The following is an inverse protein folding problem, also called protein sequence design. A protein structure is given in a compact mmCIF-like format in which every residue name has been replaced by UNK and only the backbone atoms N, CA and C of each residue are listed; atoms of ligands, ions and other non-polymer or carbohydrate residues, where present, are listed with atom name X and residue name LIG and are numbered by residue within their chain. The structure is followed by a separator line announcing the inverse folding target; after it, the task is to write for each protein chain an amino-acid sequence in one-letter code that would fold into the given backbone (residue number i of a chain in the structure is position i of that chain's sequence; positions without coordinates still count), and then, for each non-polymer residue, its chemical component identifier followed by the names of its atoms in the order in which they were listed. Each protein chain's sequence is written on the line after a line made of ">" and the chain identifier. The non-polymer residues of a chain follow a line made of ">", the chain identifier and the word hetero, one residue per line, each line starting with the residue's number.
data_IF_851783106142
#
_entry.id   IF_851783106142
#
_cell.length_a   1.000
_cell.length_b   1.000
_cell.length_c   1.000
_cell.angle_alpha   90.00
_cell.angle_beta   90.00
_cell.angle_gamma   90.00
#
_symmetry.space_group_name_H-M   'P 1'
#
loop_
_entity.id
_entity.type
_entity.pdbx_description
1 polymer ?
#
# COMPACT_ATOMS: atom_id res chain seq x y z
N UNK A 1 -6.87 -19.69 16.55
CA UNK A 1 -8.51 -20.07 16.22
C UNK A 1 -8.72 -19.48 15.12
N UNK A 2 -9.10 -17.82 15.01
CA UNK A 2 -9.52 -17.10 13.55
C UNK A 2 -8.89 -17.36 12.32
N UNK A 3 -7.37 -16.87 12.72
CA UNK A 3 -6.37 -17.40 11.68
C UNK A 3 -5.95 -17.99 11.31
N UNK A 4 -6.10 -19.01 12.06
CA UNK A 4 -6.05 -20.86 11.54
C UNK A 4 -6.78 -21.74 10.85
N UNK A 5 -8.71 -21.10 11.25
CA UNK A 5 -9.29 -22.22 10.99
C UNK A 5 -10.36 -21.11 10.08
N UNK A 6 -10.66 -19.93 9.80
CA UNK A 6 -11.39 -19.10 9.22
C UNK A 6 -11.19 -19.10 8.34
N UNK A 7 -10.22 -18.11 8.38
CA UNK A 7 -9.14 -17.38 7.11
C UNK A 7 -8.82 -18.08 6.15
N UNK A 8 -8.54 -19.41 6.13
CA UNK A 8 -8.32 -20.45 5.08
C UNK A 8 -8.98 -20.69 4.04
N UNK A 9 -10.25 -20.55 4.89
CA UNK A 9 -11.55 -20.80 4.15
C UNK A 9 -11.87 -19.85 3.38
N UNK A 10 -11.60 -18.22 3.86
CA UNK A 10 -11.88 -16.94 2.99
C UNK A 10 -10.75 -17.39 1.94
N UNK A 11 -9.21 -17.29 2.52
CA UNK A 11 -8.44 -17.17 1.57
C UNK A 11 -8.26 -18.01 -0.25
N UNK A 12 -9.31 -19.30 0.32
CA UNK A 12 -8.73 -20.32 -0.59
C UNK A 12 -7.43 -20.93 -1.03
N UNK A 13 -7.39 -21.42 -2.27
CA UNK A 13 -6.24 -21.95 -2.70
C UNK A 13 -5.23 -20.13 -2.73
N UNK A 14 -4.02 -20.22 -2.07
CA UNK A 14 -3.23 -18.90 -2.26
C UNK A 14 -2.12 -18.85 -3.27
N UNK A 15 -1.65 -20.29 -4.05
CA UNK A 15 -0.58 -20.57 -4.67
C UNK A 15 0.73 -20.71 -4.00
N UNK A 16 1.53 -19.67 -4.42
CA UNK A 16 2.53 -19.81 -4.04
C UNK A 16 2.51 -19.12 -2.83
N UNK A 17 3.07 -20.66 -1.48
CA UNK A 17 3.08 -20.16 -0.49
C UNK A 17 4.50 -19.46 -0.25
N UNK A 18 5.50 -19.12 -0.77
CA UNK A 18 6.60 -18.66 -0.41
C UNK A 18 6.27 -17.15 -0.85
N UNK A 19 4.73 -16.31 -1.12
CA UNK A 19 4.40 -15.12 -1.65
C UNK A 19 3.61 -14.69 -0.53
N UNK A 20 3.41 -15.35 0.61
CA UNK A 20 2.73 -14.97 1.62
C UNK A 20 3.54 -15.25 2.84
N UNK A 21 3.50 -14.60 3.82
CA UNK A 21 3.98 -14.50 5.50
C UNK A 21 2.81 -13.89 6.89
N UNK A 22 2.88 -14.38 7.40
CA UNK A 22 1.99 -14.56 8.79
C UNK A 22 3.09 -13.54 10.04
N UNK A 23 2.40 -12.64 10.30
CA UNK A 23 2.55 -12.08 12.14
C UNK A 23 4.50 -11.85 12.08
N UNK A 24 4.72 -11.04 10.83
CA UNK A 24 6.38 -11.03 10.45
C UNK A 24 6.61 -9.26 10.46
N UNK A 25 6.92 -9.05 12.02
CA UNK A 25 7.33 -7.81 11.79
C UNK A 25 8.22 -7.17 10.82
N UNK A 26 7.82 -5.73 10.69
CA UNK A 26 8.57 -4.78 8.88
C UNK A 26 9.79 -4.30 9.82
N UNK A 27 10.51 -4.81 10.26
CA UNK A 27 11.84 -4.29 11.02
C UNK A 27 12.50 -3.91 10.26
N UNK A 28 12.67 -3.68 8.29
CA UNK A 28 13.78 -3.51 7.87
C UNK A 28 12.94 -2.21 6.74
N UNK A 29 12.04 -1.77 7.16
CA UNK A 29 11.39 -0.63 6.67
C UNK A 29 11.51 0.62 7.12
N UNK A 30 12.38 1.86 6.49
CA UNK A 30 12.23 2.91 7.09
C UNK A 30 10.36 3.40 7.81
N UNK A 31 10.53 4.22 8.49
CA UNK A 31 10.00 4.88 9.39
C UNK A 31 8.58 5.66 8.30
N UNK A 32 7.63 5.62 8.94
CA UNK A 32 7.03 6.66 8.24
C UNK A 32 6.39 7.89 9.05
N UNK A 33 7.09 7.98 10.52
CA UNK A 33 6.81 8.78 11.02
C UNK A 33 8.34 9.01 12.05
N UNK A 34 8.78 9.58 13.17
CA UNK A 34 9.97 10.03 14.13
C UNK A 34 10.53 8.55 14.34
N UNK A 35 9.99 7.31 13.76
CA UNK A 35 10.92 6.22 14.27
C UNK A 35 10.43 5.63 15.78
N UNK A 36 9.29 6.07 16.64
CA UNK A 36 8.94 6.07 18.01
C UNK A 36 7.79 4.96 17.80
N UNK A 37 7.36 4.77 16.50
CA UNK A 37 6.33 3.53 16.25
C UNK A 37 7.21 2.26 16.16
N UNK A 38 6.22 1.12 16.84
CA UNK A 38 6.98 -0.07 16.82
C UNK A 38 6.65 -0.57 14.94
N UNK A 39 7.72 -1.08 14.74
CA UNK A 39 7.34 -2.14 13.11
C UNK A 39 6.01 -2.44 13.03
N UNK A 40 5.28 -2.07 11.57
CA UNK A 40 4.26 -2.92 10.72
C UNK A 40 4.08 -4.54 11.37
N UNK A 41 3.68 -4.85 11.67
CA UNK A 41 3.27 -6.19 12.12
C UNK A 41 2.12 -6.97 11.54
N UNK A 42 1.93 -7.01 10.34
CA UNK A 42 0.16 -7.77 9.91
C UNK A 42 -0.19 -8.92 10.34
N UNK A 43 -0.72 -9.32 10.81
CA UNK A 43 -1.34 -11.00 10.86
C UNK A 43 -1.17 -11.52 10.33
N UNK A 44 -1.68 -11.28 8.52
CA UNK A 44 -0.76 -11.77 7.04
C UNK A 44 -0.83 -10.45 5.87
N UNK A 45 0.33 -10.89 5.44
CA UNK A 45 0.47 -9.96 3.99
C UNK A 45 1.18 -10.97 2.93
N UNK A 46 0.60 -10.10 1.52
CA UNK A 46 1.10 -11.01 0.23
C UNK A 46 2.16 -10.21 -0.42
N UNK A 47 2.81 -10.78 -0.69
CA UNK A 47 4.40 -9.84 -1.52
C UNK A 47 4.60 -10.70 -2.80
N UNK A 48 5.93 -10.30 -2.99
CA UNK A 48 6.83 -10.95 -4.60
C UNK A 48 7.79 -12.06 -3.83
N UNK A 49 8.17 -12.95 -4.29
CA UNK A 49 9.31 -13.46 -4.38
C UNK A 49 10.55 -12.64 -4.38
N UNK A 50 11.57 -12.28 -3.19
CA UNK A 50 12.89 -11.57 -3.52
C UNK A 50 13.25 -12.26 -5.11
N UNK A 51 13.56 -13.41 -5.51
CA UNK A 51 14.33 -13.43 -6.91
C UNK A 51 13.56 -12.48 -8.40
N UNK A 52 12.14 -12.86 -7.72
CA UNK A 52 11.57 -12.14 -9.18
C UNK A 52 11.74 -10.54 -9.38
N UNK A 53 12.12 -9.78 -8.28
CA UNK A 53 13.07 -8.79 -8.36
C UNK A 53 14.68 -8.41 -8.75
N UNK A 54 14.96 -7.89 -9.79
CA UNK A 54 16.55 -7.51 -9.76
C UNK A 54 17.49 -7.31 -8.65
N UNK A 55 18.32 -7.98 -8.69
CA UNK A 55 19.46 -7.52 -7.58
C UNK A 55 19.72 -6.40 -6.92
N UNK A 56 19.93 -5.15 -8.19
CA UNK A 56 20.23 -4.00 -7.90
C UNK A 56 18.89 -3.30 -7.68
N UNK A 57 17.80 -2.93 -8.34
CA UNK A 57 16.79 -2.76 -7.28
C UNK A 57 16.49 -3.42 -5.84
N UNK A 58 16.36 -4.34 -5.82
CA UNK A 58 16.54 -4.96 -4.50
C UNK A 58 17.55 -4.60 -3.42
N UNK A 59 18.96 -4.28 -3.75
CA UNK A 59 19.89 -3.39 -2.81
C UNK A 59 19.42 -1.76 -2.51
N UNK A 60 18.92 -1.07 -3.98
CA UNK A 60 18.99 0.40 -3.60
C UNK A 60 17.36 0.62 -2.87
N UNK A 61 16.36 0.10 -3.19
CA UNK A 61 15.24 0.22 -2.20
C UNK A 61 15.22 -0.66 -1.00
N UNK A 62 16.04 -1.32 -0.82
CA UNK A 62 16.09 -1.96 0.47
C UNK A 62 15.15 -1.64 1.58
N UNK A 63 15.28 -0.33 1.98
CA UNK A 63 14.68 0.21 3.23
C UNK A 63 12.95 0.42 2.74
N UNK A 64 12.61 0.36 1.42
CA UNK A 64 11.41 0.55 1.09
C UNK A 64 10.49 -0.26 1.13
N UNK A 65 11.39 -1.42 0.48
CA UNK A 65 10.50 -2.90 -0.14
C UNK A 65 10.49 -4.12 0.55
N UNK A 66 11.21 -4.31 1.30
CA UNK A 66 12.15 -5.78 1.79
C UNK A 66 11.50 -5.64 3.17
N UNK A 67 10.49 -6.13 3.90
CA UNK A 67 10.04 -5.94 4.90
C UNK A 67 10.82 -6.30 6.22
N UNK A 68 11.82 -7.58 6.10
CA UNK A 68 12.17 -8.11 7.17
C UNK A 68 13.85 -8.39 6.52
N UNK A 69 14.84 -8.47 7.20
CA UNK A 69 16.17 -9.04 6.72
C UNK A 69 16.00 -10.47 6.82
N UNK A 70 14.60 -11.59 7.38
CA UNK A 70 15.30 -12.83 6.71
C UNK A 70 14.56 -13.01 5.00
N UNK A 71 15.62 -13.56 4.64
CA UNK A 71 16.14 -14.23 2.98
C UNK A 71 15.00 -14.22 2.01
N UNK A 72 14.27 -15.25 2.86
CA UNK A 72 13.48 -15.94 2.19
C UNK A 72 11.66 -15.40 1.88
N UNK A 73 11.46 -14.21 2.70
CA UNK A 73 9.97 -13.94 3.50
C UNK A 73 9.64 -13.06 1.78
N UNK A 74 8.41 -12.88 1.75
CA UNK A 74 7.76 -12.20 0.77
C UNK A 74 8.51 -10.87 0.87
N UNK A 75 8.55 -9.97 -0.31
CA UNK A 75 8.91 -8.24 -0.63
C UNK A 75 7.97 -7.62 -1.38
N UNK A 76 8.17 -6.59 -0.94
CA UNK A 76 7.04 -5.24 -1.77
C UNK A 76 5.39 -5.95 -1.58
N UNK A 77 5.13 -5.78 -0.20
CA UNK A 77 3.70 -6.61 0.13
C UNK A 77 2.67 -5.17 -0.26
N UNK A 78 1.84 -5.77 -0.95
CA UNK A 78 0.65 -4.84 -1.12
C UNK A 78 -0.98 -5.10 -1.17
N UNK A 79 -1.08 -6.27 -0.62
CA UNK A 79 -2.06 -6.83 0.35
C UNK A 79 -1.79 -7.11 1.89
N UNK A 80 -2.52 -6.81 2.82
CA UNK A 80 -2.96 -7.02 3.81
C UNK A 80 -3.77 -7.51 4.60
N UNK A 81 -3.76 -8.13 5.48
CA UNK A 81 -5.30 -8.51 6.56
C UNK A 81 -5.04 -8.72 7.94
N UNK A 82 -5.75 -7.86 8.51
CA UNK A 82 -5.62 -7.79 10.17
C UNK A 82 -7.08 -8.35 10.78
N UNK A 83 -6.67 -9.68 11.71
CA UNK A 83 -7.51 -10.17 12.25
C UNK A 83 -7.89 -9.82 13.85
N UNK A 84 -9.21 -9.99 14.02
CA UNK A 84 -9.58 -9.92 15.57
C UNK A 84 -10.17 -10.95 15.68
N UNK A 85 -10.60 -11.25 17.17
CA UNK A 85 -11.20 -12.28 17.72
C UNK A 85 -12.25 -11.72 18.21
N UNK A 86 -13.40 -12.15 18.64
CA UNK A 86 -14.98 -11.87 19.24
C UNK A 86 -14.51 -10.27 20.00
N UNK A 87 -13.62 -10.78 20.88
CA UNK A 87 -13.50 -9.59 21.91
C UNK A 87 -12.35 -8.39 21.93
N UNK A 88 -12.13 -8.62 20.47
CA UNK A 88 -10.94 -7.69 19.91
C UNK A 88 -11.76 -6.29 19.47
N UNK A 89 -10.90 -5.46 19.53
CA UNK A 89 -11.05 -3.89 19.13
C UNK A 89 -11.16 -3.89 17.34
N UNK A 90 -12.14 -3.33 16.84
CA UNK A 90 -12.40 -3.55 15.42
C UNK A 90 -11.35 -1.81 14.66
N UNK A 91 -11.52 -0.78 15.89
CA UNK A 91 -11.22 0.48 15.81
C UNK A 91 -9.48 0.27 15.86
N UNK A 92 -8.78 -0.91 16.53
CA UNK A 92 -7.27 -1.08 16.74
C UNK A 92 -7.18 -1.97 15.34
N UNK A 93 -7.97 -2.93 14.69
CA UNK A 93 -7.41 -3.61 13.29
C UNK A 93 -7.69 -2.69 12.39
N UNK A 94 -8.35 -1.67 12.52
CA UNK A 94 -8.62 -0.65 11.15
C UNK A 94 -6.94 0.26 11.27
N UNK A 95 -6.26 0.40 12.74
CA UNK A 95 -5.31 1.47 12.98
C UNK A 95 -4.21 0.78 12.26
N UNK A 96 -4.07 -0.44 12.63
CA UNK A 96 -3.02 -1.34 12.27
C UNK A 96 -2.83 -1.96 10.88
N UNK A 97 -4.14 -1.94 10.05
CA UNK A 97 -4.49 -1.95 8.74
C UNK A 97 -3.90 -0.76 8.36
N UNK A 98 -4.18 0.33 8.45
CA UNK A 98 -4.29 1.62 8.18
C UNK A 98 -2.89 1.57 7.76
N UNK A 99 -2.14 1.82 9.24
CA UNK A 99 -0.04 1.53 8.88
C UNK A 99 0.51 0.61 8.21
N UNK A 100 0.21 -0.22 8.51
CA UNK A 100 0.47 -1.44 7.22
C UNK A 100 0.57 -1.42 5.53
N UNK A 101 -0.92 -0.89 5.44
CA UNK A 101 -1.17 -0.34 4.11
C UNK A 101 -0.38 0.60 3.63
N UNK A 102 -0.08 1.58 4.52
CA UNK A 102 0.96 2.90 4.09
C UNK A 102 2.25 2.39 4.40
N UNK A 103 2.41 1.87 5.15
CA UNK A 103 3.84 0.32 4.63
C UNK A 103 4.01 -0.04 3.51
N UNK A 104 2.89 -0.49 2.85
CA UNK A 104 2.65 -1.17 1.34
C UNK A 104 3.14 -0.58 0.64
N UNK A 105 2.06 0.80 0.89
CA UNK A 105 1.92 1.93 -0.15
C UNK A 105 3.06 2.29 -0.68
N UNK A 106 3.90 2.96 0.46
CA UNK A 106 5.25 4.00 0.22
C UNK A 106 6.23 2.77 -0.20
N UNK A 107 6.35 1.35 -0.06
CA UNK A 107 7.03 0.72 -0.82
C UNK A 107 6.39 0.27 -2.29
N UNK A 108 5.20 0.22 -2.80
CA UNK A 108 4.97 0.11 -3.89
C UNK A 108 5.12 1.50 -4.91
N UNK A 109 5.17 2.22 -4.24
CA UNK A 109 5.11 3.91 -4.95
C UNK A 109 6.89 4.12 -5.44
N UNK A 110 7.59 3.66 -4.16
CA UNK A 110 9.24 3.06 -4.66
C UNK A 110 9.56 2.13 -5.65
N UNK A 111 9.21 1.13 -5.81
CA UNK A 111 9.60 0.52 -7.09
C UNK A 111 9.18 1.42 -8.44
N UNK A 112 6.98 1.73 -8.21
CA UNK A 112 6.79 1.88 -9.93
C UNK A 112 7.68 2.95 -9.92
N UNK A 113 8.14 4.28 -9.30
CA UNK A 113 9.12 5.14 -9.64
C UNK A 113 10.62 5.04 -10.10
N UNK A 114 10.72 3.94 -9.10
CA UNK A 114 12.20 3.54 -9.19
C UNK A 114 12.64 3.97 -11.36
N UNK A 115 13.47 4.82 -11.25
CA UNK A 115 14.26 5.20 -12.45
C UNK A 115 13.16 5.79 -13.43
N UNK A 116 11.94 6.58 -13.03
CA UNK A 116 10.86 6.85 -13.81
C UNK A 116 11.00 8.05 -13.67
N UNK A 117 10.98 8.98 -15.43
CA UNK A 117 11.37 10.28 -15.09
C UNK A 117 10.80 11.50 -14.56
N UNK A 118 9.25 10.91 -13.91
CA UNK A 118 8.61 11.70 -12.95
C UNK A 118 8.13 10.99 -12.29
N UNK A 119 7.77 11.33 -10.78
CA UNK A 119 6.63 10.80 -9.74
C UNK A 119 5.40 10.87 -10.06
N UNK A 120 4.65 10.00 -9.70
CA UNK A 120 2.74 9.60 -10.69
C UNK A 120 2.13 9.42 -9.36
N UNK A 121 1.32 10.85 -9.13
CA UNK A 121 0.25 10.97 -8.16
C UNK A 121 -1.23 10.75 -9.21
N UNK A 122 -1.73 9.52 -9.23
CA UNK A 122 -2.42 9.07 -10.50
C UNK A 122 -3.31 8.54 -9.58
N UNK A 123 -3.75 9.08 -8.31
CA UNK A 123 -5.00 8.98 -7.56
C UNK A 123 -5.66 7.25 -7.72
N UNK A 124 -4.59 6.52 -7.69
CA UNK A 124 -5.21 4.91 -7.76
C UNK A 124 -4.64 4.43 -6.69
N UNK A 125 -5.77 3.40 -5.88
CA UNK A 125 -4.97 2.38 -4.92
C UNK A 125 -4.76 1.36 -5.55
N UNK A 126 -3.13 1.05 -5.49
CA UNK A 126 -1.98 -0.25 -6.01
C UNK A 126 -2.25 -1.18 -4.63
N UNK A 127 -2.64 -0.89 -3.17
CA UNK A 127 -2.63 -1.53 -2.27
C UNK A 127 -3.98 -1.77 -1.62
N UNK A 128 -4.00 -2.94 -1.23
CA UNK A 128 -5.49 -3.43 -0.59
C UNK A 128 -5.46 -4.00 1.05
N UNK A 129 -6.02 -3.87 1.98
CA UNK A 129 -6.43 -4.21 2.95
C UNK A 129 -7.36 -5.03 3.44
N UNK A 130 -7.59 -5.82 4.10
CA UNK A 130 -8.77 -6.05 4.79
C UNK A 130 -8.76 -6.19 6.32
N UNK A 131 -9.83 -6.49 6.67
CA UNK A 131 -9.78 -6.45 8.47
C UNK A 131 -11.16 -7.73 8.50
N UNK A 132 -10.71 -8.32 9.44
CA UNK A 132 -11.69 -9.45 9.27
C UNK A 132 -12.27 -9.79 10.95
N UNK A 133 -13.14 -9.16 11.69
CA UNK A 133 -13.54 -9.44 12.63
C UNK A 133 -15.00 -10.11 13.06
N UNK A 134 -15.42 -11.00 13.56
CA UNK A 134 -16.71 -11.41 13.94
C UNK A 134 -17.56 -11.48 12.90
N UNK A 135 -17.32 -12.32 12.20
CA UNK A 135 -17.77 -12.83 10.86
C UNK A 135 -18.01 -11.20 9.64
N UNK A 136 -17.12 -10.46 10.10
CA UNK A 136 -17.58 -9.41 9.09
C UNK A 136 -16.17 -9.17 7.76
N UNK A 137 -16.37 -9.23 7.19
CA UNK A 137 -15.22 -8.65 6.06
C UNK A 137 -15.14 -7.21 6.01
N UNK A 138 -13.95 -6.23 5.96
CA UNK A 138 -14.13 -5.08 5.44
C UNK A 138 -13.31 -5.12 4.93
N UNK A 139 -13.20 -4.68 3.37
CA UNK A 139 -11.77 -4.26 2.38
C UNK A 139 -11.65 -2.57 2.50
N UNK A 140 -10.35 -2.60 2.20
CA UNK A 140 -9.63 -1.20 2.13
C UNK A 140 -8.90 -1.12 0.49
N UNK A 141 -8.59 0.32 0.40
CA UNK A 141 -7.79 0.69 -0.77
C UNK A 141 -7.10 1.55 0.07
N UNK A 142 -5.61 1.76 -0.40
CA UNK A 142 -4.48 3.04 -0.29
C UNK A 142 -3.78 3.24 -1.39
N UNK A 143 -3.91 4.83 -1.30
CA UNK A 143 -3.15 5.35 -2.71
C UNK A 143 -2.21 6.52 -1.52
N UNK A 144 -1.51 7.19 -2.33
CA UNK A 144 -0.39 8.13 -2.36
C UNK A 144 -1.48 9.47 -2.21
N UNK A 145 -1.06 10.77 -1.72
CA UNK A 145 -1.99 12.07 -2.22
C UNK A 145 -0.88 12.67 -2.24
N UNK A 146 -1.19 13.68 -3.49
CA UNK A 146 0.58 15.08 -3.30
C UNK A 146 0.52 15.84 -2.14
N UNK A 147 1.60 15.91 -1.61
CA UNK A 147 2.02 16.98 -0.79
C UNK A 147 1.51 18.39 -0.69
N UNK A 148 0.64 18.76 0.56
CA UNK A 148 -0.12 20.37 0.37
C UNK A 148 1.10 21.05 0.29
N UNK A 149 2.15 20.77 0.90
CA UNK A 149 3.65 21.92 0.95
C UNK A 149 4.63 20.89 -0.07
N UNK A 150 5.25 21.51 -0.67
CA UNK A 150 6.75 21.11 -1.22
C UNK A 150 7.85 20.97 -0.53
N UNK A 151 8.01 19.74 -0.92
CA UNK A 151 9.51 19.06 -0.01
C UNK A 151 8.78 18.38 1.24
N UNK A 152 6.87 18.01 1.77
CA UNK A 152 6.83 17.26 2.57
C UNK A 152 6.62 15.75 1.98
N UNK A 153 6.83 14.69 3.17
CA UNK A 153 6.35 13.27 2.65
C UNK A 153 5.09 13.46 1.96
N UNK A 154 4.47 12.70 0.82
CA UNK A 154 2.68 12.27 0.48
C UNK A 154 2.51 11.67 1.88
N UNK A 155 1.05 12.09 2.08
CA UNK A 155 0.07 11.68 2.62
C UNK A 155 -0.32 10.52 2.03
N UNK A 156 -0.74 9.17 3.00
CA UNK A 156 -1.48 8.54 2.52
C UNK A 156 -2.99 7.90 3.03
N UNK A 157 -3.90 7.40 1.90
CA UNK A 157 -5.43 7.69 1.92
C UNK A 157 -5.56 6.18 2.58
N UNK A 158 -6.57 5.96 3.28
CA UNK A 158 -7.16 4.40 2.90
C UNK A 158 -8.65 4.69 3.18
N UNK A 159 -9.50 4.37 2.14
CA UNK A 159 -10.14 4.13 2.03
C UNK A 159 -11.41 2.87 1.77
N UNK A 160 -12.80 3.02 2.56
CA UNK A 160 -13.65 1.56 2.32
C UNK A 160 -13.96 1.40 1.36
N UNK A 161 -13.47 0.14 0.74
CA UNK A 161 -14.05 -0.46 -0.81
C UNK A 161 -15.56 -1.20 -0.46
N UNK A 162 -15.60 -1.84 0.67
CA UNK A 162 -16.71 -2.78 0.77
C UNK A 162 -16.86 -3.19 2.05
N UNK A 163 -18.12 -3.58 2.80
CA UNK A 163 -18.14 -4.90 3.75
C UNK A 163 -18.91 -5.81 3.40
N UNK A 164 -18.62 -7.30 4.21
CA UNK A 164 -19.65 -8.35 3.56
C UNK A 164 -19.82 -9.08 5.22
N UNK A 165 -21.20 -9.25 5.70
CA UNK A 165 -21.33 -10.15 6.68
C UNK A 165 -21.41 -11.59 6.38
N UNK A 166 -19.72 -11.96 6.64
CA UNK A 166 -19.61 -13.84 6.34
C UNK A 166 -20.91 -14.66 6.61
N UNK A 167 -21.36 -14.47 7.64
CA UNK A 167 -22.04 -15.69 8.59
C UNK A 167 -23.18 -15.16 7.94
N UNK A 168 -24.03 -13.94 7.99
CA UNK A 168 -25.25 -13.60 7.04
C UNK A 168 -25.73 -15.15 6.58
N UNK A 169 -25.36 -15.28 5.23
CA UNK A 169 -26.07 -16.19 4.44
C UNK A 169 -24.70 -17.05 2.94
N UNK A 170 -24.93 -17.79 2.39
CA UNK A 170 -24.28 -18.76 1.53
C UNK A 170 -23.90 -17.63 0.59
N UNK A 171 -24.98 -16.84 0.13
CA UNK A 171 -24.69 -15.89 -1.08
C UNK A 171 -23.54 -14.61 -0.20
N UNK A 172 -23.90 -14.20 0.38
CA UNK A 172 -22.84 -13.14 1.07
C UNK A 172 -21.63 -13.87 1.24
N UNK A 173 -21.55 -14.54 1.79
CA UNK A 173 -20.65 -15.61 2.11
C UNK A 173 -19.44 -15.71 0.72
N UNK A 174 -20.10 -16.41 -0.08
CA UNK A 174 -19.94 -16.57 -1.90
C UNK A 174 -18.90 -15.14 -2.03
N UNK A 175 -19.42 -14.18 -2.37
CA UNK A 175 -19.62 -12.78 -2.74
C UNK A 175 -18.27 -12.30 -1.60
N UNK A 176 -18.46 -12.25 -0.08
CA UNK A 176 -16.96 -11.59 0.28
C UNK A 176 -16.13 -12.27 -0.09
N UNK A 177 -16.00 -13.60 0.51
CA UNK A 177 -14.41 -14.46 -0.46
C UNK A 177 -14.43 -14.25 -1.93
N UNK A 178 -15.27 -14.19 -2.83
CA UNK A 178 -14.93 -13.71 -4.13
C UNK A 178 -14.06 -13.08 -3.99
N UNK A 179 -14.77 -11.49 -3.51
CA UNK A 179 -13.62 -9.87 -3.76
C UNK A 179 -12.75 -10.35 -2.49
N UNK A 180 -12.57 -10.62 -1.62
CA UNK A 180 -10.95 -11.11 -0.59
C UNK A 180 -9.66 -11.59 -1.73
N UNK A 181 -10.17 -12.65 -2.35
CA UNK A 181 -9.61 -13.60 -3.54
C UNK A 181 -9.21 -12.63 -4.97
N UNK A 182 -10.31 -12.27 -5.14
CA UNK A 182 -10.23 -10.78 -6.37
C UNK A 182 -9.21 -9.75 -6.26
N UNK A 183 -9.40 -9.25 -4.75
CA UNK A 183 -8.18 -8.38 -4.53
C UNK A 183 -6.96 -8.46 -4.10
N UNK A 184 -6.74 -9.51 -3.92
CA UNK A 184 -5.58 -10.08 -3.38
C UNK A 184 -4.93 -10.47 -4.58
N UNK A 185 -5.83 -11.18 -6.33
CA UNK A 185 -5.02 -11.30 -7.68
C UNK A 185 -4.47 -10.28 -8.24
N UNK A 186 -5.80 -8.99 -8.05
CA UNK A 186 -5.41 -7.74 -9.00
C UNK A 186 -4.11 -7.27 -8.20
N UNK A 187 -4.08 -7.44 -6.54
CA UNK A 187 -2.86 -6.20 -5.97
C UNK A 187 -1.74 -7.31 -6.29
N UNK A 188 -1.54 -8.52 -6.33
CA UNK A 188 -0.46 -9.30 -7.11
C UNK A 188 -0.31 -9.33 -8.84
N UNK A 189 -1.42 -8.75 -9.59
CA UNK A 189 -0.78 -8.21 -10.66
C UNK A 189 -0.35 -6.83 -10.88
N UNK A 190 -0.79 -5.90 -10.46
CA UNK A 190 -0.51 -4.70 -9.70
C UNK A 190 1.10 -4.82 -9.87
N UNK A 191 1.36 -5.45 -8.45
CA UNK A 191 2.72 -5.42 -8.23
C UNK A 191 3.95 -6.18 -8.50
N UNK A 192 3.71 -7.13 -9.56
CA UNK A 192 4.01 -8.41 -10.91
C UNK A 192 4.25 -7.15 -11.86
N UNK A 193 3.68 -6.04 -12.28
CA UNK A 193 3.97 -5.30 -13.31
C UNK A 193 4.83 -4.39 -13.24
N UNK A 194 4.48 -3.54 -11.93
CA UNK A 194 5.96 -2.75 -11.04
C UNK A 194 7.04 -3.36 -11.22
N UNK A 195 7.08 -4.66 -10.48
CA UNK A 195 8.31 -5.19 -10.54
C UNK A 195 9.16 -5.63 -12.07
N UNK A 196 8.36 -6.06 -12.84
CA UNK A 196 8.65 -6.22 -14.50
C UNK A 196 9.41 -4.87 -14.89
N UNK A 197 8.82 -3.53 -14.66
CA UNK A 197 8.65 -2.44 -15.52
C UNK A 197 10.13 -1.97 -14.33
N UNK A 198 10.83 -2.05 -13.39
CA UNK A 198 11.47 -1.88 -12.66
C UNK A 198 12.78 -2.57 -12.75
N UNK A 199 12.46 -3.91 -13.24
CA UNK A 199 13.71 -5.13 -13.35
C UNK A 199 14.26 -4.58 -15.41
N UNK A 200 13.04 -4.08 -15.58
CA UNK A 200 13.45 -3.41 -17.13
C UNK A 200 14.21 -2.17 -17.45
N UNK A 201 14.08 -1.24 -16.61
CA UNK A 201 14.39 0.26 -16.50
C UNK A 201 16.11 -0.15 -15.76
N UNK A 202 16.53 -1.23 -15.45
CA UNK A 202 17.50 -1.44 -14.92
C UNK A 202 18.61 -2.46 -16.12
N UNK A 203 17.51 -2.57 -17.05
CA UNK A 203 18.84 -3.30 -18.28
C UNK A 203 18.92 -2.15 -19.20
N UNK A 204 17.58 -1.59 -19.32
CA UNK A 204 18.47 -0.33 -20.29
C UNK A 204 19.32 0.58 -19.97
N UNK A 205 18.91 0.60 -18.44
CA UNK A 205 19.97 1.76 -17.77
C UNK A 205 21.31 0.68 -17.60
N UNK A 206 22.13 -0.34 -18.28
CA UNK A 206 23.18 -0.50 -18.50
C UNK A 206 23.86 -1.03 -20.08
N UNK A 207 22.32 -0.71 -21.00
CA UNK A 207 23.23 -0.82 -22.04
C UNK A 207 23.47 0.80 -22.43
N UNK A 208 23.40 1.72 -22.06
CA UNK A 208 23.87 2.83 -22.13
C UNK A 208 25.65 3.29 -21.75
N UNK A 209 25.85 2.18 -21.33
CA UNK A 209 27.48 2.32 -21.51
C UNK A 209 28.33 1.24 -22.04
N UNK A 210 28.61 1.83 -23.76
CA UNK A 210 30.03 2.08 -23.89
C UNK A 210 30.65 3.06 -23.52
N UNK A 211 31.85 2.67 -22.95
CA UNK A 211 33.02 4.26 -22.92
C UNK A 211 33.57 4.20 -24.20
N UNK A 212 33.25 4.93 -24.87
CA UNK A 212 33.95 5.53 -26.64
C UNK A 212 34.51 6.39 -26.25
N UNK A 213 35.81 6.72 -25.37
CA UNK A 213 37.23 7.59 -25.61
C UNK A 213 37.76 7.36 -27.48
N UNK A 214 36.54 7.96 -28.57
CA UNK A 214 37.61 8.34 -29.29
C UNK A 214 37.52 9.92 -30.02
N UNK A 215 37.85 10.71 -29.56
CA UNK A 215 38.34 11.76 -30.68
C UNK A 215 36.84 12.45 -31.28
N UNK A 216 36.89 13.71 -31.08
CA UNK A 216 36.04 14.80 -31.95
C UNK A 216 36.39 15.23 -33.75
N UNK A 217 34.97 15.13 -34.15
CA UNK A 217 35.17 15.41 -35.64
C UNK A 217 34.13 16.45 -35.74
N UNK A 218 34.13 17.68 -35.52
CA UNK A 218 33.12 18.76 -35.91
C UNK A 218 32.21 18.58 -37.00
N UNK A 219 30.89 18.26 -36.89
CA UNK A 219 30.47 18.74 -38.42
C UNK A 219 29.02 19.67 -37.66
N UNK A 220 29.26 21.07 -38.22
CA UNK A 220 28.16 21.89 -38.17
C UNK A 220 27.21 21.74 -39.13
N UNK A 221 25.98 21.61 -38.89
CA UNK A 221 24.69 21.49 -40.07
C UNK A 221 23.55 22.77 -39.35
N UNK A 222 23.52 23.32 -40.45
CA UNK A 222 22.28 24.22 -40.06
C UNK A 222 21.20 23.63 -40.68
N UNK A 223 20.33 23.55 -39.64
CA UNK A 223 18.86 23.36 -40.44
C UNK A 223 17.65 24.64 -39.59
N UNK A 224 17.23 25.51 -40.35
CA UNK A 224 16.56 25.97 -39.89
C UNK A 224 14.95 25.52 -39.93
N UNK A 225 14.41 25.70 -38.60
CA UNK A 225 12.91 25.27 -38.58
C UNK A 225 12.29 26.02 -38.62
N UNK A 226 11.52 26.28 -39.72
CA UNK A 226 9.94 27.24 -39.84
C UNK A 226 9.40 26.79 -39.11
N UNK A 227 8.10 28.11 -38.22
CA UNK A 227 7.51 27.69 -37.43
C UNK A 227 5.68 27.63 -38.45
N UNK A 228 5.43 26.59 -38.67
CA UNK A 228 3.79 26.26 -39.10
C UNK A 228 2.99 26.63 -38.07
N UNK A 229 2.35 28.25 -37.82
CA UNK A 229 1.02 28.00 -37.30
C UNK A 229 0.04 27.83 -37.92
N UNK A 230 -1.13 26.43 -37.54
CA UNK A 230 -2.38 26.19 -38.12
C UNK A 230 -3.22 26.71 -37.06
N UNK A 231 -3.76 28.07 -38.53
CA UNK A 231 -5.05 28.52 -37.68
C UNK A 231 -6.29 27.51 -38.69
N UNK A 232 -7.03 26.92 -37.42
CA UNK A 232 -8.41 26.17 -38.03
C UNK A 232 -9.67 26.29 -37.64
N UNK A 233 -10.55 26.94 -37.90
CA UNK A 233 -11.53 27.25 -37.27
C UNK A 233 -12.66 26.05 -37.10
N UNK A 234 -13.28 26.84 -35.98
CA UNK A 234 -14.72 26.08 -35.44
C UNK A 234 -15.70 25.35 -36.41
N UNK A 235 -16.34 23.97 -36.05
CA UNK A 235 -16.98 23.65 -35.99
C UNK A 235 -18.25 23.14 -34.68
N UNK A 236 -19.55 24.00 -34.64
CA UNK A 236 -20.31 23.44 -34.17
C UNK A 236 -20.87 22.03 -33.60
N UNK A 237 -21.38 22.05 -32.66
CA UNK A 237 -22.26 20.72 -31.84
C UNK A 237 -23.21 21.41 -31.18
N UNK A 238 -24.05 21.72 -31.10
CA UNK A 238 -24.83 22.02 -29.52
C UNK A 238 -25.31 20.63 -29.09
N UNK A 239 -25.07 20.62 -28.17
CA UNK A 239 -26.04 19.18 -26.71
C UNK A 239 -25.81 20.20 -25.18
N UNK A 240 -26.85 20.56 -24.91
CA UNK A 240 -27.49 19.80 -23.98
C UNK A 240 -27.11 20.84 -22.67
N UNK A 241 -27.60 21.89 -22.56
CA UNK A 241 -27.64 22.41 -20.84
C UNK A 241 -28.23 21.85 -20.03
N UNK A 242 -27.84 21.36 -18.92
CA UNK A 242 -28.78 21.24 -17.72
C UNK A 242 -27.23 21.50 -16.43
N UNK A 243 -27.99 23.04 -16.16
CA UNK A 243 -26.82 23.02 -14.56
C UNK A 243 -28.02 22.95 -13.66
N UNK A 244 -27.49 22.72 -12.06
CA UNK A 244 -27.58 22.67 -10.99
C UNK A 244 -26.84 22.84 -10.00
N UNK A 245 -26.77 23.07 -9.01
CA UNK A 245 -25.21 24.57 -8.77
C UNK A 245 -24.61 23.80 -7.30
N UNK A 246 -23.70 24.42 -7.57
CA UNK A 246 -22.12 24.44 -6.36
C UNK A 246 -22.90 24.90 -4.83
N UNK A 247 -23.29 24.03 -3.97
CA UNK A 247 -23.06 24.29 -2.63
C UNK A 247 -22.63 23.79 -1.60
N UNK A 248 -21.41 24.36 -1.11
CA UNK A 248 -20.57 23.80 0.14
C UNK A 248 -19.88 24.90 0.40
N UNK A 249 -20.39 25.58 1.66
CA UNK A 249 -19.56 26.69 2.13
C UNK A 249 -18.54 25.80 2.76
N UNK A 250 -17.65 26.67 3.17
CA UNK A 250 -16.98 26.25 4.36
C UNK A 250 -17.61 26.60 5.96
N UNK A 251 -17.15 25.66 6.99
CA UNK A 251 -17.68 26.54 7.97
C UNK A 251 -17.05 25.86 9.10
N UNK A 252 -15.95 26.54 9.62
CA UNK A 252 -15.01 26.10 10.64
C UNK A 252 -15.81 26.31 11.80
N UNK A 253 -15.59 25.94 12.98
CA UNK A 253 -16.26 25.08 14.26
C UNK A 253 -15.55 24.82 15.08
N UNK A 254 -14.84 25.45 16.02
CA UNK A 254 -13.77 25.32 17.16
C UNK A 254 -14.43 25.59 18.56
N UNK A 255 -14.42 25.11 19.44
CA UNK A 255 -14.22 25.06 20.95
C UNK A 255 -14.19 24.14 21.97
N UNK A 256 -13.74 23.12 21.92
CA UNK A 256 -13.59 23.47 24.12
C UNK A 256 -14.04 22.76 24.84
N UNK A 257 -14.27 21.59 25.19
CA UNK A 257 -14.50 21.80 26.57
C UNK A 257 -13.80 20.39 27.06
N UNK A 258 -12.97 20.65 28.00
CA UNK A 258 -12.51 19.87 28.92
C UNK A 258 -12.58 19.54 29.83
N UNK A 259 -12.46 18.55 30.84
CA UNK A 259 -12.76 18.12 31.88
C UNK A 259 -12.00 16.52 32.18
N UNK A 260 -11.15 16.42 33.15
CA UNK A 260 -10.64 14.96 33.54
C UNK A 260 -10.71 13.41 33.96
N UNK A 261 -10.00 13.30 33.32
CA UNK A 261 -9.74 11.45 32.97
C UNK A 261 -8.36 10.97 34.21
N UNK A 262 -8.40 10.87 35.22
CA UNK A 262 -7.47 10.39 36.07
C UNK A 262 -8.40 8.80 36.18
N UNK A 263 -6.84 7.94 35.68
CA UNK A 263 -7.15 6.32 35.45
C UNK A 263 -6.37 5.56 36.82
N UNK A 264 -7.16 4.84 37.70
CA UNK A 264 -6.99 4.15 39.20
C UNK A 264 -5.36 3.50 38.85
N UNK A 265 -4.79 3.47 40.20
CA UNK A 265 -3.87 3.02 40.55
C UNK A 265 -3.70 1.73 40.53
N UNK A 266 -2.74 1.09 39.54
CA UNK A 266 -2.97 -0.52 39.62
C UNK A 266 -1.97 -1.39 40.92
N UNK A 267 -2.59 -1.63 41.80
CA UNK A 267 -2.01 -2.46 43.16
C UNK A 267 -1.47 -4.10 42.32
N UNK A 268 -0.12 -4.30 42.51
CA UNK A 268 0.65 -5.10 42.32
C UNK A 268 0.56 -6.38 43.35
N UNK A 269 0.21 -7.40 42.96
CA UNK A 269 0.27 -8.69 44.45
C UNK A 269 1.07 -9.90 43.39
N UNK A 270 2.69 -9.60 44.23
CA UNK A 270 3.00 -11.11 43.88
C UNK A 270 2.68 -12.69 44.60
N UNK A 271 2.86 -13.66 43.79
CA UNK A 271 2.24 -14.83 44.45
C UNK A 271 3.45 -15.45 45.55
N UNK A 272 3.12 -15.69 46.21
CA UNK A 272 3.98 -15.98 47.49
C UNK A 272 3.99 -17.97 47.00
N UNK A 273 5.31 -18.38 46.81
CA UNK A 273 5.60 -19.60 46.43
C UNK A 273 5.62 -20.36 48.12
N UNK A 274 4.66 -21.72 48.16
CA UNK A 274 4.46 -22.62 49.30
C UNK A 274 5.18 -24.00 48.48
N UNK A 275 6.79 -24.09 49.40
CA UNK A 275 6.98 -25.16 49.31
C UNK A 275 6.22 -26.68 50.28
N UNK A 276 6.12 -27.30 50.00
CA UNK A 276 5.79 -28.77 50.56
C UNK A 276 6.80 -29.64 50.70
N UNK A 277 7.70 -30.21 51.49
CA UNK A 277 8.55 -31.51 52.17
C UNK A 277 6.92 -32.09 52.36
#
# INVERSE_FOLDING_TARGET
>A
QVTADVIPIIEGDVGDRKCVARQVPFTNLDHLTDGTLVPGNPDLYYGARPEQLDQKVRRELGGHIIPSTQHDLPIIPNFFLEVKGPDGSAAVAKRQLLYDMALGATGYDAIRSYKADAVKFDNKAYTIGCTYQDGQLKMYGSHPIEPSISRKKPGIVMTQLKAFALTNDPDTFRQGAAAYRNGRDWAKQQRDQAIAQANERTRLGSTESPQSDALGVSFTSEASCVMIEATGQKTTTNLGSHAVPSLYDSDTSADELSLDFQPPTKRSRSPRKHSYT
#
